data_IF_419956727784
#
_entry.id   IF_419956727784
#
_cell.length_a   1.000
_cell.length_b   1.000
_cell.length_c   1.000
_cell.angle_alpha   90.00
_cell.angle_beta   90.00
_cell.angle_gamma   90.00
#
_symmetry.space_group_name_H-M   'P 1'
#
loop_
_entity.id
_entity.type
_entity.pdbx_description
1 polymer ?
#
# COMPACT_ATOMS: atom_id res chain seq x y z
N UNK A 1 -21.33 -25.82 2.41
CA UNK A 1 -21.83 -24.61 1.12
C UNK A 1 -21.55 -23.68 1.56
N UNK A 2 -22.44 -22.90 1.95
CA UNK A 2 -21.74 -21.58 2.64
C UNK A 2 -20.71 -21.26 3.45
N UNK A 3 -20.57 -21.57 4.11
CA UNK A 3 -19.49 -21.55 5.16
C UNK A 3 -18.03 -21.58 4.36
N UNK A 4 -17.76 -22.83 3.60
CA UNK A 4 -16.54 -23.44 2.35
C UNK A 4 -16.33 -21.75 1.22
N UNK A 5 -17.66 -21.37 0.76
CA UNK A 5 -17.31 -20.30 0.37
C UNK A 5 -17.22 -18.74 0.69
N UNK A 6 -17.51 -18.79 2.05
CA UNK A 6 -17.18 -17.52 2.80
C UNK A 6 -15.84 -17.62 2.96
N UNK A 7 -15.23 -18.77 3.80
CA UNK A 7 -13.92 -18.99 4.04
C UNK A 7 -13.16 -18.66 2.63
N UNK A 8 -13.44 -19.31 1.46
CA UNK A 8 -12.54 -18.88 0.76
C UNK A 8 -12.52 -17.79 -0.43
N UNK A 9 -13.51 -16.63 0.35
CA UNK A 9 -13.67 -15.41 -0.12
C UNK A 9 -12.82 -14.24 0.88
N UNK A 10 -12.85 -15.00 1.92
CA UNK A 10 -12.27 -14.12 3.25
C UNK A 10 -10.94 -13.93 2.74
N UNK A 11 -10.63 -15.58 2.79
CA UNK A 11 -8.77 -15.86 2.45
C UNK A 11 -8.43 -15.02 0.94
N UNK A 12 -8.99 -15.66 -0.34
CA UNK A 12 -8.92 -14.56 -1.35
C UNK A 12 -8.79 -13.03 -1.28
N UNK A 13 -9.35 -12.50 -0.40
CA UNK A 13 -9.13 -10.68 -0.01
C UNK A 13 -8.34 -10.74 0.02
N UNK A 14 -7.72 -11.38 1.40
CA UNK A 14 -6.62 -10.68 2.03
C UNK A 14 -5.49 -11.67 1.47
N UNK A 15 -5.22 -12.14 0.85
CA UNK A 15 -4.18 -12.62 -0.29
C UNK A 15 -4.06 -11.55 -1.15
N UNK A 16 -5.27 -11.22 -1.92
CA UNK A 16 -4.96 -10.29 -3.15
C UNK A 16 -4.69 -8.75 -2.53
N UNK A 17 -5.05 -8.45 -1.06
CA UNK A 17 -4.94 -7.40 -0.70
C UNK A 17 -3.33 -7.18 -0.24
N UNK A 18 -2.54 -8.27 0.28
CA UNK A 18 -1.05 -8.81 0.98
C UNK A 18 -0.47 -8.24 -0.69
N UNK A 19 -0.75 -9.03 -1.51
CA UNK A 19 -0.34 -9.53 -2.42
C UNK A 19 -0.05 -7.96 -3.38
N UNK A 20 -1.26 -7.05 -3.48
CA UNK A 20 -1.11 -5.90 -3.98
C UNK A 20 -0.65 -4.64 -3.43
N UNK A 21 -0.48 -4.77 -1.98
CA UNK A 21 1.03 -4.11 -1.19
C UNK A 21 2.40 -4.16 -1.59
N UNK A 22 2.85 -5.67 -1.36
CA UNK A 22 4.14 -6.01 -2.18
C UNK A 22 4.43 -6.16 -3.58
N UNK A 23 3.72 -6.19 -5.00
CA UNK A 23 3.55 -5.58 -5.80
C UNK A 23 3.65 -4.17 -6.41
N UNK A 24 3.05 -3.37 -5.59
CA UNK A 24 2.79 -1.88 -5.41
C UNK A 24 4.11 -1.24 -4.62
N UNK A 25 4.69 -1.73 -3.68
CA UNK A 25 5.85 -1.15 -3.40
C UNK A 25 6.96 -1.87 -4.51
N UNK A 26 7.22 -3.01 -5.01
CA UNK A 26 8.47 -3.64 -5.81
C UNK A 26 7.76 -2.93 -7.35
N UNK A 27 6.67 -2.31 -7.73
CA UNK A 27 6.35 -1.59 -8.90
C UNK A 27 6.66 -0.15 -8.82
N UNK A 28 7.13 0.30 -7.51
CA UNK A 28 7.84 1.62 -7.05
C UNK A 28 8.78 1.85 -6.90
N UNK A 29 9.48 0.80 -6.59
CA UNK A 29 11.18 0.50 -6.60
C UNK A 29 11.40 0.49 -8.28
N UNK A 30 11.09 -0.37 -9.10
CA UNK A 30 11.21 0.05 -10.54
C UNK A 30 11.14 1.15 -11.16
N UNK A 31 9.97 1.46 -11.02
CA UNK A 31 9.33 3.03 -11.57
C UNK A 31 10.64 4.28 -10.77
N UNK A 32 11.06 4.25 -9.65
CA UNK A 32 12.23 5.30 -9.35
C UNK A 32 13.54 4.94 -9.72
N UNK A 33 13.46 3.93 -10.32
CA UNK A 33 14.94 3.03 -11.30
C UNK A 33 15.13 3.12 -12.37
N UNK A 34 13.43 3.12 -13.37
CA UNK A 34 13.22 3.60 -14.52
C UNK A 34 13.58 5.30 -14.91
N UNK A 35 13.00 5.95 -13.56
CA UNK A 35 12.72 7.68 -13.97
C UNK A 35 14.35 7.88 -13.94
N UNK A 36 15.05 7.30 -12.87
CA UNK A 36 16.69 8.25 -12.64
C UNK A 36 17.40 7.48 -13.92
N UNK A 37 17.55 6.20 -14.36
CA UNK A 37 17.75 6.15 -15.51
C UNK A 37 17.87 7.26 -17.05
N UNK A 38 16.43 7.59 -17.20
CA UNK A 38 16.04 8.44 -17.81
C UNK A 38 16.34 9.82 -17.74
N UNK A 39 16.45 9.95 -16.62
CA UNK A 39 17.76 11.23 -16.07
C UNK A 39 19.26 11.62 -15.79
N UNK A 40 19.74 10.28 -16.44
CA UNK A 40 20.99 10.07 -16.67
C UNK A 40 21.83 9.93 -15.30
N UNK A 41 21.08 9.54 -14.57
CA UNK A 41 21.67 9.09 -13.29
C UNK A 41 21.28 7.75 -12.15
N UNK A 42 22.22 7.34 -11.42
CA UNK A 42 22.16 6.05 -11.19
C UNK A 42 20.70 5.98 -10.03
N UNK A 43 19.75 5.13 -10.08
CA UNK A 43 18.85 5.11 -9.32
C UNK A 43 18.98 4.32 -8.38
N UNK A 44 18.39 4.18 -7.29
CA UNK A 44 18.19 3.72 -5.95
C UNK A 44 17.55 2.18 -5.94
N UNK A 45 17.96 1.28 -5.45
CA UNK A 45 18.07 0.16 -5.41
C UNK A 45 16.86 -0.25 -5.48
N UNK A 46 16.15 -1.61 -6.35
CA UNK A 46 14.28 -2.04 -6.13
C UNK A 46 14.17 -2.14 -4.56
N UNK A 47 14.98 -2.59 -3.57
CA UNK A 47 14.38 -2.93 -2.25
C UNK A 47 13.84 -1.59 -1.75
N UNK A 48 14.57 -0.44 -1.96
CA UNK A 48 14.36 0.81 -1.15
C UNK A 48 12.95 1.58 -0.67
N UNK A 49 11.90 1.27 -1.56
CA UNK A 49 10.75 1.46 -1.12
C UNK A 49 10.08 0.77 0.35
N UNK A 50 10.79 -0.93 0.24
CA UNK A 50 10.44 -1.80 1.27
C UNK A 50 10.82 -0.82 2.78
N UNK A 51 12.16 -0.53 2.66
CA UNK A 51 12.97 -0.25 3.62
C UNK A 51 12.52 1.75 3.87
N UNK A 52 12.30 2.19 3.26
CA UNK A 52 11.81 3.54 3.27
C UNK A 52 9.73 3.17 4.28
N UNK A 53 9.24 2.39 3.85
CA UNK A 53 7.83 1.91 4.51
C UNK A 53 7.73 1.29 5.72
N UNK A 54 9.38 0.35 6.38
CA UNK A 54 9.67 0.50 7.82
C UNK A 54 10.17 1.59 8.62
N UNK A 55 11.13 2.15 7.81
CA UNK A 55 11.59 3.74 8.08
C UNK A 55 10.54 4.80 8.69
N UNK A 56 9.14 4.94 8.01
CA UNK A 56 8.61 5.81 8.08
C UNK A 56 7.69 5.50 9.28
N UNK A 57 7.12 3.95 9.12
CA UNK A 57 6.20 3.57 10.91
C UNK A 57 7.39 3.88 11.67
N UNK A 58 8.10 4.03 11.71
CA UNK A 58 9.49 3.91 12.96
C UNK A 58 9.25 5.29 13.52
N UNK A 59 8.91 6.32 12.65
CA UNK A 59 8.80 7.98 13.02
C UNK A 59 7.71 8.00 14.42
N UNK A 60 7.72 9.07 14.95
CA UNK A 60 6.57 9.88 15.14
C UNK A 60 5.51 10.58 14.69
N UNK A 61 4.25 10.41 15.24
CA UNK A 61 3.30 10.90 14.31
C UNK A 61 2.96 12.27 15.02
N UNK A 62 3.08 13.55 14.08
CA UNK A 62 2.84 14.50 14.48
C UNK A 62 1.71 15.31 14.02
N UNK A 63 0.64 15.56 15.04
CA UNK A 63 -0.61 15.99 15.18
C UNK A 63 -0.61 17.41 15.26
N UNK A 64 -1.14 18.25 14.04
CA UNK A 64 -0.66 19.77 14.64
C UNK A 64 -1.97 20.08 15.45
N UNK A 65 -1.48 21.58 16.42
CA UNK A 65 -2.22 21.70 17.05
C UNK A 65 -4.14 22.09 16.66
N UNK A 66 -4.15 22.67 15.36
CA UNK A 66 -5.44 23.44 15.00
C UNK A 66 -6.20 22.31 14.39
N UNK A 67 -5.66 20.84 14.29
CA UNK A 67 -6.23 19.97 13.23
C UNK A 67 -7.27 19.51 14.45
N UNK A 68 -8.44 18.90 13.23
CA UNK A 68 -9.19 17.86 13.68
C UNK A 68 -8.67 17.10 14.11
N UNK A 69 -8.36 16.45 15.29
CA UNK A 69 -7.66 14.58 15.41
C UNK A 69 -8.54 13.73 15.16
N UNK A 70 -9.82 13.84 15.37
CA UNK A 70 -10.16 12.18 14.74
C UNK A 70 -9.85 12.15 13.17
N UNK A 71 -10.50 13.18 12.20
CA UNK A 71 -10.49 13.28 11.03
C UNK A 71 -8.87 12.61 11.00
N UNK A 72 -8.07 13.84 10.85
CA UNK A 72 -6.78 13.94 10.70
C UNK A 72 -5.82 12.27 10.80
N UNK A 73 -6.18 11.64 12.23
CA UNK A 73 -6.15 10.35 11.95
C UNK A 73 -6.80 9.08 11.26
N UNK A 74 -7.84 9.59 11.26
CA UNK A 74 -8.89 8.39 10.10
C UNK A 74 -8.80 8.83 8.43
N UNK A 75 -8.36 9.81 7.98
CA UNK A 75 -7.94 9.97 6.84
C UNK A 75 -7.41 8.94 5.86
N UNK A 76 -6.14 8.59 6.70
CA UNK A 76 -5.19 7.54 5.94
C UNK A 76 -5.98 6.38 6.15
N UNK A 77 -6.67 5.95 6.94
CA UNK A 77 -7.18 4.55 7.36
C UNK A 77 -8.32 4.67 6.16
N UNK A 78 -8.99 5.61 5.85
CA UNK A 78 -10.05 5.42 4.85
C UNK A 78 -9.81 5.43 3.37
N UNK A 79 -8.56 6.20 3.71
CA UNK A 79 -7.93 6.24 1.82
C UNK A 79 -7.54 4.56 1.78
N UNK A 80 -6.54 3.90 2.59
CA UNK A 80 -6.19 2.48 2.33
C UNK A 80 -7.16 1.82 2.35
N UNK A 81 -8.26 1.42 3.45
CA UNK A 81 -9.59 0.94 2.97
C UNK A 81 -10.23 1.02 1.50
N UNK A 82 -10.11 2.57 1.02
CA UNK A 82 -11.18 2.55 -0.18
C UNK A 82 -10.47 2.02 -1.19
N UNK A 83 -9.24 2.15 -1.33
CA UNK A 83 -8.46 1.53 -2.30
C UNK A 83 -8.58 0.06 -2.52
N UNK A 84 -8.06 -0.35 -1.31
CA UNK A 84 -8.23 -1.94 -1.39
C UNK A 84 -9.58 -2.73 -1.38
N UNK A 85 -10.52 -1.73 -1.36
CA UNK A 85 -11.91 -2.52 -1.64
C UNK A 85 -12.34 -2.05 -2.96
N UNK A 86 -11.88 -1.07 -3.63
CA UNK A 86 -11.68 -0.94 -5.01
C UNK A 86 -10.99 -2.04 -5.84
N UNK A 87 -9.85 -2.56 -5.54
CA UNK A 87 -8.84 -3.41 -6.15
C UNK A 87 -9.74 -4.99 -6.02
N UNK A 88 -10.96 -5.49 -5.19
CA UNK A 88 -11.86 -6.25 -4.82
C UNK A 88 -12.78 -6.32 -6.00
N UNK A 89 -12.93 -5.28 -6.67
CA UNK A 89 -14.12 -5.16 -7.27
C UNK A 89 -13.53 -5.63 -9.37
N UNK A 90 -11.67 -5.81 -8.89
CA UNK A 90 -11.27 -5.95 -10.38
C UNK A 90 -11.84 -7.61 -10.65
N UNK A 91 -11.91 -7.83 -11.71
CA UNK A 91 -12.22 -9.25 -11.94
C UNK A 91 -11.04 -9.41 -12.90
N UNK A 92 -10.74 -10.64 -11.49
CA UNK A 92 -9.21 -11.38 -12.41
C UNK A 92 -9.62 -12.71 -12.62
N UNK A 93 -10.33 -13.08 -13.75
CA UNK A 93 -10.43 -14.12 -14.74
C UNK A 93 -10.72 -14.96 -13.75
#
# INVERSE_FOLDING_TARGET
>A
MIGELLFKTVVGSILISIFAILFGLLFKGIDRKLVARMQGRVGPPIRQPFLDAIKLMNKETIVPENAVKWMYNASPIICLAASIILLLYIPIA
#
